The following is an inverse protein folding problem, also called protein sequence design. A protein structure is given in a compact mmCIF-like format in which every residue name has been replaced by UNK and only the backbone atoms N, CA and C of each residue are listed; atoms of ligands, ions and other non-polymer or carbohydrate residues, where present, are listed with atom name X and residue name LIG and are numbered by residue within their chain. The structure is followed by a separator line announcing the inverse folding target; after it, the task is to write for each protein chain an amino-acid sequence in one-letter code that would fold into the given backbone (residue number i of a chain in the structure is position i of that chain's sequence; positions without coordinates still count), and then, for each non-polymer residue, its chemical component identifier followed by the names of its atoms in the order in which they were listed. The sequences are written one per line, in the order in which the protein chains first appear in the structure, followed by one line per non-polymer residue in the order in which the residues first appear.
data_IF_677564527792
#
_entry.id   IF_677564527792
#
_cell.length_a   1.000
_cell.length_b   1.000
_cell.length_c   1.000
_cell.angle_alpha   90.00
_cell.angle_beta   90.00
_cell.angle_gamma   90.00
#
_symmetry.space_group_name_H-M   'P 1'
#
loop_
_entity.id
_entity.type
_entity.pdbx_description
1 polymer ?
#
# COMPACT_ATOMS: atom_id res chain seq x y z
N UNK A 1 -4.00 1.99 -15.61
CA UNK A 1 -5.33 3.32 -15.34
C UNK A 1 -5.96 3.32 -13.99
N UNK A 2 -6.16 2.52 -13.27
CA UNK A 2 -6.27 2.04 -12.42
C UNK A 2 -5.64 2.32 -11.28
N UNK A 3 -4.09 1.95 -11.21
CA UNK A 3 -2.84 2.08 -10.77
C UNK A 3 -3.15 3.91 -10.24
N UNK A 4 -2.96 4.63 -11.07
CA UNK A 4 -3.18 6.35 -11.32
C UNK A 4 -4.42 6.67 -10.38
N UNK A 5 -5.60 6.39 -10.49
CA UNK A 5 -6.58 6.64 -9.53
C UNK A 5 -6.37 6.11 -8.06
N UNK A 6 -5.61 5.17 -8.03
CA UNK A 6 -5.62 4.71 -6.39
C UNK A 6 -4.18 5.58 -5.91
N UNK A 7 -3.57 5.95 -6.81
CA UNK A 7 -2.37 6.79 -6.05
C UNK A 7 -2.92 7.78 -5.70
N UNK A 8 -3.62 8.49 -6.59
CA UNK A 8 -4.61 10.37 -6.27
C UNK A 8 -5.38 10.17 -5.47
N UNK A 9 -5.50 9.04 -5.03
CA UNK A 9 -6.88 8.85 -4.10
C UNK A 9 -5.70 8.88 -2.54
N UNK A 10 -5.45 8.18 -2.21
CA UNK A 10 -3.95 7.55 -1.41
C UNK A 10 -3.43 9.36 -1.35
N UNK A 11 -2.93 9.83 -2.14
CA UNK A 11 -2.17 10.89 -2.04
C UNK A 11 -2.95 12.05 -1.45
N UNK A 12 -4.31 12.41 -2.39
CA UNK A 12 -4.99 13.56 -1.70
C UNK A 12 -5.37 13.69 -0.22
N UNK A 13 -5.65 12.42 -0.16
CA UNK A 13 -6.33 12.36 1.59
C UNK A 13 -5.01 12.60 2.47
N UNK A 14 -3.60 12.05 2.08
CA UNK A 14 -2.39 12.04 2.77
C UNK A 14 -2.07 13.44 3.19
N UNK A 15 -2.16 14.53 1.74
CA UNK A 15 -1.59 15.88 1.71
C UNK A 15 -2.68 16.64 2.60
N UNK A 16 -4.13 16.09 2.87
CA UNK A 16 -4.88 16.97 3.79
C UNK A 16 -5.17 17.03 4.79
N UNK A 17 -4.43 15.58 5.41
CA UNK A 17 -4.38 15.14 6.79
C UNK A 17 -3.14 16.31 7.63
N UNK A 18 -2.05 16.14 6.77
CA UNK A 18 -0.80 16.34 7.41
C UNK A 18 -0.64 18.32 7.56
N UNK A 19 -1.45 18.94 6.78
CA UNK A 19 -1.33 20.32 6.69
C UNK A 19 -2.19 20.92 7.59
N UNK A 20 -3.38 20.42 8.22
CA UNK A 20 -4.23 20.14 9.70
C UNK A 20 -3.89 20.33 11.16
N UNK A 21 -2.73 19.03 11.31
CA UNK A 21 -1.60 18.94 12.28
C UNK A 21 -0.37 19.56 13.20
N UNK A 22 0.21 20.25 11.51
CA UNK A 22 1.15 20.90 11.70
C UNK A 22 1.49 22.50 12.22
N UNK A 23 0.04 23.18 12.24
CA UNK A 23 -0.33 24.28 13.01
C UNK A 23 -0.53 24.23 14.10
N UNK A 24 -0.99 23.36 14.99
CA UNK A 24 -1.37 23.49 15.94
C UNK A 24 0.04 23.06 17.59
N UNK A 25 0.92 22.52 16.84
CA UNK A 25 2.22 22.57 18.08
C UNK A 25 3.05 23.30 17.79
N UNK A 26 3.28 24.69 17.04
CA UNK A 26 4.38 25.49 17.23
C UNK A 26 3.48 27.19 17.72
N UNK A 27 2.83 27.15 18.59
CA UNK A 27 1.84 28.14 18.94
C UNK A 27 1.45 28.42 19.80
N UNK A 28 2.50 28.47 21.22
CA UNK A 28 2.01 29.25 22.21
C UNK A 28 3.09 30.19 22.83
N UNK A 29 3.85 30.81 22.37
CA UNK A 29 4.82 31.50 23.09
C UNK A 29 4.12 32.33 24.04
N UNK A 30 4.04 32.34 25.23
CA UNK A 30 4.51 33.62 26.84
C UNK A 30 3.67 34.77 25.98
N UNK A 31 3.32 35.61 26.93
CA UNK A 31 2.79 36.69 26.85
C UNK A 31 3.00 37.01 28.61
N UNK A 32 3.70 37.16 29.09
CA UNK A 32 3.92 38.41 30.39
C UNK A 32 3.68 39.38 30.47
N UNK A 33 2.95 39.75 31.45
CA UNK A 33 2.65 41.12 32.11
C UNK A 33 2.25 41.36 33.08
N UNK A 34 3.44 42.27 34.07
CA UNK A 34 3.47 42.15 35.34
C UNK A 34 2.40 43.21 36.36
N UNK A 35 2.58 43.21 37.28
CA UNK A 35 2.70 43.77 38.36
C UNK A 35 1.29 44.61 38.74
N UNK A 36 0.90 45.08 39.67
CA UNK A 36 1.02 45.87 40.57
C UNK A 36 0.73 45.76 41.77
N UNK A 37 1.77 46.39 43.10
CA UNK A 37 1.56 45.78 44.28
C UNK A 37 0.35 46.83 44.70
N UNK A 38 -0.22 46.73 46.25
CA UNK A 38 -0.90 47.43 47.34
C UNK A 38 -0.60 46.71 48.75
N UNK A 39 -0.19 47.13 49.46
CA UNK A 39 0.45 47.22 50.87
C UNK A 39 -0.75 47.16 51.48
N UNK A 40 -1.59 46.16 52.85
CA UNK A 40 -2.04 46.16 53.89
C UNK A 40 -1.36 45.25 55.10
N UNK A 41 -0.78 45.85 56.44
CA UNK A 41 -0.46 44.94 57.20
C UNK A 41 -1.42 44.88 58.10
N UNK A 42 -1.61 43.95 58.83
CA UNK A 42 -2.38 43.42 59.69
C UNK A 42 -1.58 42.03 60.57
N UNK A 43 -1.57 42.45 62.43
CA UNK A 43 -0.50 41.02 62.80
C UNK A 43 -1.61 40.20 63.34
N UNK A 44 -1.15 38.58 63.76
CA UNK A 44 -0.96 38.14 64.50
C UNK A 44 -2.44 37.02 65.04
N UNK A 45 -2.56 35.65 64.39
CA UNK A 45 -2.74 34.61 65.91
C UNK A 45 -2.42 33.53 65.47
N UNK A 46 -1.31 32.94 65.92
CA UNK A 46 -1.44 31.72 65.81
C UNK A 46 -2.40 30.94 66.22
N UNK A 47 -3.40 30.35 65.49
CA UNK A 47 -4.13 29.15 65.19
C UNK A 47 -3.77 27.75 64.43
N UNK A 48 -3.75 26.62 64.87
CA UNK A 48 -3.17 25.65 64.81
C UNK A 48 -4.46 24.57 64.32
N UNK A 49 -5.25 24.64 62.69
CA UNK A 49 -5.87 24.26 62.62
C UNK A 49 -5.64 23.13 61.69
N UNK A 50 -6.49 22.32 62.10
CA UNK A 50 -6.41 20.86 61.43
C UNK A 50 -7.28 21.27 60.18
N UNK A 51 -6.44 21.24 59.33
CA UNK A 51 -6.75 21.05 57.86
C UNK A 51 -7.48 19.90 57.97
N UNK A 52 -9.23 20.13 57.79
CA UNK A 52 -9.78 19.19 57.44
C UNK A 52 -9.69 18.96 55.64
N UNK A 53 -9.32 18.06 54.89
CA UNK A 53 -9.04 18.14 53.46
C UNK A 53 -11.24 18.27 53.51
N UNK A 54 -10.98 19.44 52.56
CA UNK A 54 -11.78 19.65 51.74
C UNK A 54 -11.85 18.45 50.85
N UNK A 55 -12.86 17.59 50.43
CA UNK A 55 -12.71 16.65 49.70
C UNK A 55 -13.26 17.67 48.06
N UNK A 56 -11.81 17.71 47.63
CA UNK A 56 -12.02 18.40 46.47
C UNK A 56 -12.89 17.24 45.75
N UNK A 57 -13.96 18.44 45.00
CA UNK A 57 -14.75 17.86 43.92
C UNK A 57 -14.47 18.15 42.37
N UNK A 58 -14.25 17.54 41.90
CA UNK A 58 -14.33 17.38 40.53
C UNK A 58 -15.28 17.17 39.48
N UNK A 59 -15.42 17.61 38.66
CA UNK A 59 -16.92 17.56 37.22
C UNK A 59 -16.42 16.48 36.52
N UNK A 60 -16.94 15.78 35.76
CA UNK A 60 -16.70 15.20 34.74
C UNK A 60 -17.07 15.79 33.67
N UNK A 61 -15.96 15.51 32.56
CA UNK A 61 -16.15 15.84 31.04
C UNK A 61 -16.20 14.56 30.35
N UNK A 62 -17.34 14.53 29.28
CA UNK A 62 -17.01 13.29 28.63
C UNK A 62 -16.11 13.45 27.35
N UNK A 63 -15.16 12.42 27.54
CA UNK A 63 -14.17 12.29 26.43
C UNK A 63 -14.62 12.50 25.08
N UNK A 64 -13.51 13.53 24.61
CA UNK A 64 -13.65 13.54 22.88
C UNK A 64 -13.50 12.18 22.65
N UNK A 65 -11.78 11.44 23.12
CA UNK A 65 -10.87 10.47 22.26
C UNK A 65 -11.94 9.81 21.50
N UNK A 66 -11.40 9.47 20.50
CA UNK A 66 -11.57 7.80 19.56
C UNK A 66 -11.13 6.75 20.45
N UNK A 67 -10.25 6.55 20.31
CA UNK A 67 -9.54 5.82 20.96
C UNK A 67 -9.57 5.81 22.51
N UNK A 68 -9.33 4.35 23.03
CA UNK A 68 -8.57 4.71 24.57
C UNK A 68 -6.95 5.44 25.11
N UNK A 69 -6.66 5.20 23.80
CA UNK A 69 -5.27 5.87 23.96
C UNK A 69 -4.61 6.20 22.90
N UNK A 70 -3.65 7.72 22.91
CA UNK A 70 -3.38 7.81 21.36
C UNK A 70 -2.56 8.49 21.86
N UNK A 71 -1.49 7.67 20.81
CA UNK A 71 0.26 8.47 20.90
C UNK A 71 0.88 8.86 20.23
N UNK A 72 1.77 9.92 20.25
CA UNK A 72 2.35 11.08 19.17
C UNK A 72 3.84 10.85 19.52
N UNK A 73 4.61 9.87 18.97
CA UNK A 73 6.28 9.77 19.15
C UNK A 73 6.56 11.02 18.61
N UNK A 74 7.85 11.62 19.23
CA UNK A 74 8.30 12.75 18.56
C UNK A 74 9.78 11.99 18.66
N UNK A 75 10.63 11.98 17.49
CA UNK A 75 11.87 11.76 17.36
C UNK A 75 12.82 12.94 17.04
N UNK A 76 13.98 13.13 17.80
CA UNK A 76 15.23 13.85 16.84
C UNK A 76 16.22 12.55 16.99
N UNK A 77 16.65 13.45 15.94
CA UNK A 77 17.74 12.53 14.62
C UNK A 77 18.91 12.98 14.95
N UNK A 78 20.41 12.22 14.45
CA UNK A 78 21.50 12.92 13.78
C UNK A 78 20.91 13.37 12.15
N UNK A 79 21.84 14.22 11.73
CA UNK A 79 22.09 14.05 10.27
C UNK A 79 21.92 12.93 9.31
N UNK A 80 22.56 11.37 10.04
CA UNK A 80 22.03 10.33 9.60
C UNK A 80 20.55 9.95 9.56
N UNK A 81 19.97 10.38 10.50
CA UNK A 81 18.74 9.78 10.73
C UNK A 81 18.26 9.19 11.64
N UNK A 82 19.35 8.65 12.70
CA UNK A 82 19.71 7.71 13.86
C UNK A 82 19.57 8.64 15.00
N UNK A 83 18.53 7.46 15.54
CA UNK A 83 17.77 8.80 17.16
C UNK A 83 18.43 8.84 18.00
N UNK A 84 18.41 10.50 18.17
CA UNK A 84 19.27 10.65 19.50
C UNK A 84 18.05 11.04 20.68
N UNK A 85 16.65 11.27 20.61
CA UNK A 85 15.91 11.41 21.51
C UNK A 85 14.61 11.13 21.08
N UNK A 86 13.76 10.10 22.31
CA UNK A 86 12.63 10.00 21.75
C UNK A 86 11.32 10.13 22.97
N UNK A 87 10.31 11.00 22.38
CA UNK A 87 9.39 12.09 23.43
C UNK A 87 8.29 11.48 23.24
N UNK A 88 7.25 11.08 23.96
CA UNK A 88 5.82 10.24 23.64
C UNK A 88 5.16 11.24 24.62
N UNK A 89 3.84 11.84 23.49
CA UNK A 89 3.02 12.16 24.27
C UNK A 89 2.05 11.12 24.19
N UNK A 90 0.94 11.14 25.09
CA UNK A 90 0.43 10.00 25.76
C UNK A 90 -1.10 10.63 25.75
N UNK A 91 -2.39 10.38 25.15
CA UNK A 91 -3.47 11.03 25.85
C UNK A 91 -4.40 9.71 26.21
N UNK A 92 -4.70 9.33 27.16
CA UNK A 92 -5.42 8.48 27.74
C UNK A 92 -7.18 9.16 28.19
N UNK A 93 -8.16 8.52 27.34
CA UNK A 93 -9.42 8.22 27.45
C UNK A 93 -10.32 8.19 28.55
N UNK A 94 -10.45 9.40 29.58
CA UNK A 94 -11.66 8.76 30.89
C UNK A 94 -12.99 7.76 30.40
N UNK A 95 -13.14 7.05 31.57
CA UNK A 95 -13.74 5.86 31.21
C UNK A 95 -15.11 5.97 32.10
N UNK A 96 -14.99 7.30 32.72
CA UNK A 96 -16.44 8.46 32.88
C UNK A 96 -16.32 8.35 34.77
N UNK A 97 -16.90 8.80 35.64
CA UNK A 97 -16.89 9.23 36.65
C UNK A 97 -16.87 7.76 38.02
N UNK A 98 -16.39 8.55 38.53
CA UNK A 98 -15.71 7.37 39.61
C UNK A 98 -14.92 6.07 39.25
N UNK A 99 -13.99 6.29 38.01
CA UNK A 99 -13.60 5.12 37.23
C UNK A 99 -12.06 5.55 37.38
N UNK A 100 -11.44 4.42 37.31
CA UNK A 100 -9.80 4.46 37.50
C UNK A 100 -9.06 4.83 36.09
N UNK A 101 -8.35 5.55 35.86
CA UNK A 101 -7.43 5.44 34.89
C UNK A 101 -6.24 4.78 35.13
N UNK A 102 -6.11 3.81 33.67
CA UNK A 102 -5.14 3.07 33.94
C UNK A 102 -4.00 2.79 32.46
N UNK A 103 -2.79 2.51 32.91
CA UNK A 103 -1.81 2.67 31.83
C UNK A 103 -1.13 1.51 31.93
N UNK A 104 -0.49 0.88 30.76
CA UNK A 104 0.49 -0.20 29.87
C UNK A 104 1.35 0.79 29.10
N UNK A 105 2.12 1.02 30.20
CA UNK A 105 3.88 1.95 29.16
C UNK A 105 4.85 1.33 29.36
N UNK A 106 5.68 1.56 28.32
CA UNK A 106 7.24 1.05 28.70
C UNK A 106 8.20 2.33 28.45
N UNK A 107 7.11 3.31 28.80
CA UNK A 107 7.83 4.83 28.65
C UNK A 107 8.59 5.16 30.29
N UNK A 108 9.45 6.15 30.27
CA UNK A 108 9.90 6.18 31.14
C UNK A 108 10.21 8.08 31.36
N UNK A 109 10.51 8.38 32.73
CA UNK A 109 10.10 9.73 33.06
C UNK A 109 8.78 10.38 32.97
N UNK A 110 7.46 9.74 32.86
CA UNK A 110 6.18 9.99 33.07
C UNK A 110 5.95 11.26 33.76
N UNK A 111 5.53 12.16 32.89
CA UNK A 111 5.31 13.48 33.25
C UNK A 111 3.76 13.96 33.22
N UNK A 112 2.89 14.52 33.55
CA UNK A 112 1.72 14.92 33.56
C UNK A 112 1.83 16.51 33.05
N UNK A 113 0.98 16.68 31.78
CA UNK A 113 1.29 17.32 31.05
C UNK A 113 0.15 18.84 31.08
N UNK A 114 -1.15 17.76 31.86
CA UNK A 114 -2.45 18.41 32.00
C UNK A 114 -3.01 18.24 33.27
N UNK A 115 -3.60 19.23 34.21
CA UNK A 115 -3.90 18.80 35.30
C UNK A 115 -3.22 18.96 36.58
N UNK A 116 -3.34 18.09 37.87
CA UNK A 116 -2.72 17.88 39.09
C UNK A 116 -2.72 16.60 39.24
N UNK A 117 -3.47 15.22 38.41
CA UNK A 117 -3.61 14.01 38.27
C UNK A 117 -2.01 13.61 38.84
N UNK A 118 -2.11 12.60 39.61
CA UNK A 118 -0.77 11.78 40.41
C UNK A 118 -0.55 10.80 39.39
N UNK A 119 0.46 9.86 39.26
CA UNK A 119 1.10 8.95 38.74
C UNK A 119 1.36 8.25 39.78
N UNK A 120 0.98 7.00 39.99
CA UNK A 120 1.02 5.68 40.69
C UNK A 120 1.54 4.83 40.11
N UNK A 121 2.76 4.02 40.10
CA UNK A 121 2.99 2.50 39.17
C UNK A 121 2.78 1.23 40.30
N UNK A 122 1.88 0.46 39.86
CA UNK A 122 1.20 -0.69 39.69
C UNK A 122 2.61 -1.74 39.72
N UNK A 123 3.39 -1.40 39.09
CA UNK A 123 4.63 -2.48 39.14
C UNK A 123 4.54 -2.80 37.73
N UNK A 124 5.20 -3.94 37.19
CA UNK A 124 5.36 -4.56 35.51
C UNK A 124 4.70 -3.46 34.34
N UNK A 125 5.15 -2.65 34.89
CA UNK A 125 4.83 -1.54 33.43
C UNK A 125 3.12 -0.98 33.41
N UNK A 126 2.70 -1.38 34.72
CA UNK A 126 1.29 -0.36 34.75
C UNK A 126 1.43 0.76 35.83
N UNK A 127 0.01 1.48 35.36
CA UNK A 127 0.01 3.03 36.09
C UNK A 127 -1.31 3.09 36.11
N UNK A 128 -1.61 3.86 37.18
CA UNK A 128 -3.02 4.08 37.51
C UNK A 128 -2.49 5.90 37.99
N UNK A 129 -3.48 6.32 37.09
CA UNK A 129 -3.73 7.94 37.00
C UNK A 129 -4.79 8.29 37.98
N UNK A 130 -4.87 9.23 38.65
CA UNK A 130 -5.66 9.97 39.31
C UNK A 130 -7.17 10.29 38.71
N UNK A 131 -7.88 10.26 38.71
CA UNK A 131 -9.33 10.28 37.83
C UNK A 131 -10.09 11.78 38.44
N UNK A 132 -9.40 13.20 37.96
CA UNK A 132 -9.98 14.47 37.97
C UNK A 132 -11.40 14.74 37.29
N UNK A 133 -11.95 13.60 36.33
CA UNK A 133 -13.26 13.91 35.47
C UNK A 133 -12.95 14.31 33.99
N UNK A 134 -11.47 14.79 33.52
CA UNK A 134 -10.75 15.19 32.55
C UNK A 134 -9.76 13.54 31.66
N UNK A 135 -9.58 13.77 30.76
CA UNK A 135 -8.54 12.71 30.23
C UNK A 135 -7.44 13.04 30.51
N UNK A 136 -6.54 12.16 30.57
CA UNK A 136 -5.06 12.39 31.09
C UNK A 136 -3.81 12.40 29.43
N UNK A 137 -3.20 13.63 29.92
CA UNK A 137 -2.34 14.25 28.92
C UNK A 137 -0.63 13.92 28.97
N UNK A 138 -0.28 12.57 29.22
CA UNK A 138 1.85 12.69 29.89
C UNK A 138 2.08 12.68 28.43
N UNK A 139 4.08 12.71 29.29
CA UNK A 139 4.58 12.61 28.38
C UNK A 139 5.82 11.73 28.97
N UNK A 140 6.35 10.84 28.31
CA UNK A 140 7.34 10.09 28.68
C UNK A 140 8.23 9.94 27.32
N UNK A 141 9.28 8.91 27.85
CA UNK A 141 10.50 8.95 27.11
C UNK A 141 11.33 7.53 26.98
N UNK A 142 11.53 7.16 25.53
CA UNK A 142 12.08 5.95 25.32
C UNK A 142 13.19 5.42 25.04
N UNK A 143 14.37 4.92 25.44
CA UNK A 143 15.51 4.90 24.91
C UNK A 143 15.97 5.09 23.54
N UNK A 144 16.72 6.26 23.11
CA UNK A 144 17.34 6.42 21.44
C UNK A 144 17.56 4.85 20.56
N UNK A 145 17.65 3.97 21.43
CA UNK A 145 18.15 3.01 20.89
C UNK A 145 17.13 1.66 20.76
N UNK A 146 16.33 2.42 20.78
CA UNK A 146 14.90 1.63 20.57
C UNK A 146 14.25 1.26 19.00
N UNK A 147 14.13 0.60 18.60
CA UNK A 147 13.94 0.31 17.55
C UNK A 147 12.64 0.50 16.57
N UNK A 148 12.44 1.36 15.63
CA UNK A 148 11.18 2.29 15.54
C UNK A 148 10.55 1.57 14.31
N UNK A 149 9.58 1.45 14.12
CA UNK A 149 8.81 0.72 12.72
C UNK A 149 9.23 1.14 11.43
N UNK A 150 8.78 2.53 11.33
CA UNK A 150 10.03 3.08 10.14
C UNK A 150 11.35 3.61 10.79
N UNK A 151 12.73 3.47 9.56
CA UNK A 151 13.78 3.97 9.81
C UNK A 151 13.81 4.75 8.89
N UNK A 152 14.24 6.38 9.17
CA UNK A 152 14.86 7.32 8.18
C UNK A 152 16.55 7.37 7.96
N UNK A 153 16.99 6.78 7.00
CA UNK A 153 18.47 6.88 6.55
C UNK A 153 18.96 8.42 5.25
N UNK A 154 19.61 8.77 5.61
CA UNK A 154 20.37 10.11 4.76
C UNK A 154 21.71 10.07 4.78
N UNK A 155 21.63 10.02 3.03
CA UNK A 155 22.92 10.12 2.94
C UNK A 155 23.33 10.96 1.92
N UNK A 156 24.56 11.51 2.04
CA UNK A 156 24.79 12.48 1.50
C UNK A 156 26.02 12.60 0.57
N UNK A 157 26.00 13.84 -1.32
CA UNK A 157 27.05 13.79 -1.84
C UNK A 157 27.78 15.05 -2.11
N UNK A 158 28.37 15.33 -2.64
CA UNK A 158 29.11 17.08 -3.07
C UNK A 158 30.03 16.47 -4.23
N UNK A 159 29.36 16.79 -5.14
CA UNK A 159 29.48 16.89 -6.83
C UNK A 159 30.28 15.31 -7.40
N UNK A 160 29.27 14.83 -6.54
CA UNK A 160 29.32 12.81 -6.47
C UNK A 160 30.08 11.88 -5.69
N UNK A 161 31.02 12.63 -4.97
CA UNK A 161 31.44 12.06 -3.79
C UNK A 161 30.71 11.71 -2.45
N UNK A 162 30.05 10.72 -2.38
CA UNK A 162 29.75 10.22 -0.88
C UNK A 162 30.41 11.05 0.35
N UNK A 163 30.04 12.11 1.56
CA UNK A 163 30.62 12.41 2.50
C UNK A 163 29.38 12.88 3.68
N UNK A 164 30.05 12.90 4.24
CA UNK A 164 29.52 13.45 6.27
C UNK A 164 29.04 14.85 6.22
N UNK A 165 27.49 14.73 6.55
CA UNK A 165 26.72 16.07 6.77
C UNK A 165 27.59 17.45 7.05
N UNK A 166 28.31 16.91 8.05
CA UNK A 166 29.44 18.45 9.00
C UNK A 166 30.47 18.80 7.55
N UNK A 167 30.34 17.79 6.12
CA UNK A 167 30.94 18.50 5.22
C UNK A 167 30.63 19.01 4.42
N UNK A 168 28.84 19.55 4.51
CA UNK A 168 28.30 20.05 3.67
C UNK A 168 28.27 21.79 3.74
N UNK A 169 28.19 21.95 4.99
CA UNK A 169 28.49 23.51 5.94
C UNK A 169 28.61 24.68 5.27
N UNK A 170 28.53 25.42 4.49
CA UNK A 170 28.98 26.68 3.50
C UNK A 170 29.30 26.16 2.72
N UNK A 171 29.49 24.75 1.74
CA UNK A 171 30.05 24.75 1.27
C UNK A 171 29.45 25.11 -0.85
N UNK A 172 29.80 25.09 -1.88
CA UNK A 172 29.24 25.20 -2.70
C UNK A 172 29.41 24.36 -3.71
N UNK A 173 28.76 23.93 -4.59
CA UNK A 173 28.89 22.49 -5.75
C UNK A 173 27.35 22.06 -5.88
N UNK A 174 27.59 20.91 -6.56
CA UNK A 174 26.03 20.08 -6.67
C UNK A 174 26.36 19.24 -5.91
N UNK A 175 25.06 19.42 -5.13
CA UNK A 175 24.38 18.78 -3.41
C UNK A 175 23.61 17.68 -4.30
N UNK A 176 23.55 16.61 -3.63
CA UNK A 176 22.35 15.16 -3.63
C UNK A 176 22.41 14.37 -2.29
N UNK A 177 21.38 14.45 -2.19
CA UNK A 177 20.86 14.50 -0.42
C UNK A 177 19.60 12.83 -1.21
N UNK A 178 20.20 12.24 -0.24
CA UNK A 178 19.70 10.42 -0.63
C UNK A 178 18.52 9.98 0.33
N UNK A 179 17.24 9.99 0.89
CA UNK A 179 16.53 10.05 2.13
C UNK A 179 15.98 8.25 1.44
N UNK A 180 16.01 7.62 2.56
CA UNK A 180 15.91 5.88 2.28
C UNK A 180 15.12 5.67 3.41
N UNK A 181 13.78 5.04 3.43
CA UNK A 181 12.78 4.91 3.91
C UNK A 181 12.77 3.39 4.31
N UNK A 182 12.73 2.48 5.41
CA UNK A 182 12.91 0.70 5.85
C UNK A 182 12.03 0.92 7.15
N UNK A 183 10.72 -0.15 6.24
CA UNK A 183 9.79 -1.04 7.56
C UNK A 183 10.20 -1.90 7.97
N UNK A 184 10.30 -2.28 9.70
CA UNK A 184 11.08 -2.75 10.05
C UNK A 184 9.82 -3.87 10.49
N UNK A 185 8.71 -3.51 9.82
CA UNK A 185 7.31 -4.53 10.90
C UNK A 185 6.78 -5.50 10.33
N UNK A 186 7.92 -6.65 10.59
CA UNK A 186 7.15 -8.08 10.43
C UNK A 186 7.45 -7.98 8.59
N UNK A 187 7.53 -9.71 8.17
CA UNK A 187 7.36 -9.51 6.47
C UNK A 187 6.19 -10.59 6.09
N UNK A 188 5.87 -10.28 4.79
CA UNK A 188 4.63 -11.21 3.80
C UNK A 188 2.94 -11.02 4.90
N UNK A 189 2.70 -12.00 5.60
CA UNK A 189 1.71 -11.90 5.70
C UNK A 189 1.03 -11.01 7.45
N UNK A 190 2.75 -10.68 8.37
CA UNK A 190 2.91 -10.15 9.24
C UNK A 190 3.49 -8.86 8.84
N UNK A 191 3.16 -8.01 7.92
CA UNK A 191 3.81 -7.22 7.86
C UNK A 191 2.83 -5.59 7.77
N UNK A 192 3.03 -5.15 8.80
CA UNK A 192 2.27 -3.89 9.39
C UNK A 192 2.83 -2.82 7.94
N UNK A 193 1.92 -2.08 7.26
CA UNK A 193 1.59 -0.92 6.70
C UNK A 193 2.34 0.33 6.78
N UNK A 194 3.00 1.06 6.84
CA UNK A 194 3.64 2.23 7.15
C UNK A 194 3.16 3.26 6.07
N UNK A 195 2.65 4.22 6.13
CA UNK A 195 2.58 5.43 5.38
C UNK A 195 3.41 6.81 5.67
N UNK A 196 4.49 7.32 4.99
CA UNK A 196 5.72 7.80 5.41
C UNK A 196 5.47 9.56 3.99
N UNK A 197 5.17 10.46 4.97
CA UNK A 197 5.74 11.37 4.26
C UNK A 197 6.32 12.29 5.04
N UNK A 198 7.42 12.61 3.69
CA UNK A 198 8.62 12.93 4.14
C UNK A 198 9.34 14.55 3.42
N UNK A 199 9.85 15.23 4.18
CA UNK A 199 9.98 16.72 3.12
C UNK A 199 11.53 17.49 4.04
N UNK A 200 11.56 18.47 3.05
CA UNK A 200 12.82 19.82 3.69
C UNK A 200 12.31 20.78 2.95
N UNK A 201 12.95 21.79 3.29
CA UNK A 201 12.45 23.04 2.94
C UNK A 201 14.45 23.59 2.99
N UNK A 202 14.31 23.99 1.14
CA UNK A 202 15.68 24.64 0.81
C UNK A 202 16.18 25.72 0.36
N UNK A 203 16.42 26.84 1.07
CA UNK A 203 16.73 28.34 0.83
C UNK A 203 16.65 28.12 -0.85
N UNK A 204 16.16 29.43 -1.36
CA UNK A 204 16.50 29.41 -2.79
C UNK A 204 17.64 31.01 -3.08
N UNK A 205 18.15 30.96 -1.63
CA UNK A 205 19.02 31.80 -2.21
C UNK A 205 20.87 30.61 -2.25
N UNK A 206 20.03 29.65 -1.16
CA UNK A 206 21.84 28.70 -1.10
C UNK A 206 21.42 27.59 -2.61
N UNK A 207 20.29 27.40 -2.69
CA UNK A 207 19.91 26.11 -3.90
C UNK A 207 19.30 26.89 -5.11
N UNK A 208 19.85 26.31 -6.33
CA UNK A 208 19.31 26.10 -7.41
C UNK A 208 18.65 24.95 -8.59
N UNK A 209 18.57 25.25 -9.37
CA UNK A 209 18.55 23.24 -9.95
C UNK A 209 18.10 22.66 -9.47
N UNK A 210 16.62 22.78 -8.47
CA UNK A 210 16.46 21.84 -7.66
C UNK A 210 15.51 20.60 -8.42
N UNK A 211 16.16 19.26 -8.25
CA UNK A 211 15.61 18.07 -9.17
C UNK A 211 15.55 17.03 -7.93
N UNK A 212 14.11 16.07 -7.89
CA UNK A 212 13.49 15.51 -7.09
C UNK A 212 13.44 14.29 -8.27
N UNK A 213 14.24 13.33 -7.55
CA UNK A 213 13.67 11.60 -7.83
C UNK A 213 12.56 11.02 -6.46
N UNK A 214 11.58 10.63 -7.38
CA UNK A 214 10.32 9.87 -6.54
C UNK A 214 9.76 10.77 -5.51
N UNK A 215 9.89 11.97 -5.77
CA UNK A 215 9.07 13.10 -5.26
C UNK A 215 8.69 13.94 -5.98
N UNK A 216 8.29 15.91 -5.24
CA UNK A 216 8.63 16.41 -5.57
C UNK A 216 8.69 17.95 -5.47
N UNK A 217 9.38 18.84 -5.73
CA UNK A 217 9.40 20.50 -5.49
C UNK A 217 8.78 21.85 -5.82
N UNK A 218 8.74 22.20 -5.00
CA UNK A 218 7.84 23.53 -5.33
C UNK A 218 8.37 24.76 -5.02
N UNK A 219 8.81 26.01 -5.75
CA UNK A 219 8.89 26.98 -5.44
C UNK A 219 8.40 27.86 -4.56
N UNK A 220 8.03 28.87 -3.60
CA UNK A 220 7.29 28.81 -2.82
C UNK A 220 7.93 30.36 -1.91
N UNK A 221 7.93 31.30 -1.89
CA UNK A 221 8.60 32.76 -1.35
C UNK A 221 9.55 32.96 -1.20
N UNK A 222 10.60 32.25 -2.10
CA UNK A 222 11.59 32.62 -1.64
C UNK A 222 12.73 31.41 -1.86
N UNK A 223 11.93 30.45 -1.61
CA UNK A 223 12.56 28.47 -0.92
C UNK A 223 11.67 27.66 -1.90
N UNK A 224 12.15 26.62 -1.47
CA UNK A 224 12.18 25.06 -2.28
C UNK A 224 11.31 24.05 -0.88
N UNK A 225 9.79 24.28 -1.40
CA UNK A 225 9.22 23.22 -0.07
C UNK A 225 9.70 21.83 -1.15
N UNK A 226 10.65 20.71 -0.87
CA UNK A 226 10.83 19.36 -1.41
C UNK A 226 9.79 18.40 -0.02
N UNK A 227 8.99 17.39 -0.87
CA UNK A 227 8.41 16.49 -0.46
C UNK A 227 8.17 14.87 -0.98
N UNK A 228 7.93 14.41 -0.39
CA UNK A 228 7.66 12.84 -0.71
C UNK A 228 6.68 11.88 0.10
N UNK A 229 6.16 10.96 -0.53
CA UNK A 229 5.32 10.28 0.20
C UNK A 229 5.33 8.67 -0.53
N UNK A 230 5.56 8.22 0.35
CA UNK A 230 6.44 6.57 0.46
C UNK A 230 5.39 5.77 1.57
N UNK A 231 5.76 4.10 0.63
CA UNK A 231 5.01 3.12 1.05
C UNK A 231 5.91 2.07 1.32
N UNK A 232 6.87 2.37 2.43
CA UNK A 232 8.35 1.42 2.57
C UNK A 232 7.60 -0.35 2.47
N UNK A 233 8.45 -0.89 2.06
CA UNK A 233 8.23 -2.53 2.06
C UNK A 233 6.82 -3.45 1.69
N UNK A 234 5.81 -2.38 1.28
CA UNK A 234 4.73 -2.66 0.33
C UNK A 234 4.49 -3.36 -0.75
N UNK A 235 5.45 -3.18 -1.01
CA UNK A 235 5.85 -3.64 -2.85
C UNK A 235 6.63 -5.66 -2.60
N UNK A 236 7.16 -5.08 -1.86
CA UNK A 236 8.15 -6.50 -1.06
C UNK A 236 6.81 -7.49 -0.55
N UNK A 237 5.98 -6.89 0.64
CA UNK A 237 4.95 -7.64 0.67
C UNK A 237 3.76 -8.07 0.45
N UNK A 238 3.44 -7.79 -0.97
CA UNK A 238 2.59 -7.91 -2.28
C UNK A 238 3.07 -8.84 -2.74
N UNK A 239 4.53 -8.88 -3.08
CA UNK A 239 5.10 -9.49 -4.33
C UNK A 239 4.90 -9.45 -5.50
N UNK A 240 4.90 -7.60 -5.38
CA UNK A 240 4.01 -7.23 -6.96
C UNK A 240 4.98 -7.57 -8.52
N UNK A 241 6.30 -7.38 -7.89
CA UNK A 241 7.39 -7.39 -9.09
C UNK A 241 7.31 -9.25 -9.38
N UNK A 242 6.80 -10.14 -9.20
CA UNK A 242 6.35 -11.20 -9.55
C UNK A 242 5.44 -11.65 -10.10
N UNK A 243 4.11 -10.81 -9.87
CA UNK A 243 2.82 -11.23 -10.75
C UNK A 243 3.24 -10.76 -11.85
N UNK A 244 2.45 -11.74 -13.29
CA UNK A 244 2.72 -11.15 -14.13
C UNK A 244 1.38 -10.14 -14.77
N UNK A 245 0.33 -10.13 -13.84
CA UNK A 245 -0.61 -8.73 -13.25
C UNK A 245 0.03 -7.35 -13.66
N UNK A 246 1.29 -6.81 -13.42
CA UNK A 246 1.72 -5.77 -13.06
C UNK A 246 2.84 -5.70 -14.24
N UNK A 247 3.35 -6.52 -15.07
CA UNK A 247 3.99 -6.41 -16.29
C UNK A 247 4.39 -5.37 -16.93
N UNK A 248 3.45 -5.01 -17.31
CA UNK A 248 2.94 -3.64 -18.17
C UNK A 248 2.72 -2.57 -17.44
N UNK A 249 2.60 -2.69 -16.03
CA UNK A 249 2.52 -0.88 -15.09
C UNK A 249 4.14 -1.01 -14.18
N UNK A 250 4.86 0.65 -15.05
CA UNK A 250 5.85 0.52 -13.51
C UNK A 250 5.32 1.14 -12.59
N UNK A 251 5.08 0.35 -11.59
CA UNK A 251 4.87 0.78 -10.13
C UNK A 251 5.59 1.69 -9.53
N UNK A 252 5.61 2.91 -9.25
CA UNK A 252 6.46 3.71 -8.57
C UNK A 252 6.23 3.74 -7.21
N UNK A 253 6.64 2.85 -6.62
CA UNK A 253 6.56 2.46 -4.89
C UNK A 253 7.75 2.22 -4.54
N UNK A 254 8.98 3.12 -5.15
CA UNK A 254 10.42 3.32 -4.44
C UNK A 254 10.30 4.08 -3.24
N UNK A 255 10.98 3.29 -2.19
CA UNK A 255 10.79 3.85 -0.49
C UNK A 255 12.24 4.70 -0.08
N UNK A 256 12.62 5.66 -1.39
CA UNK A 256 13.01 6.64 -1.10
C UNK A 256 13.17 8.09 -1.99
N UNK A 257 13.36 8.95 -1.47
CA UNK A 257 12.99 10.60 -1.83
C UNK A 257 15.23 10.74 -2.52
N UNK A 258 15.17 10.80 -3.70
CA UNK A 258 16.62 11.99 -3.91
C UNK A 258 16.52 13.16 -4.44
N UNK A 259 17.55 14.22 -3.84
CA UNK A 259 17.23 15.50 -3.81
C UNK A 259 18.27 15.83 -4.47
N UNK A 260 18.89 16.59 -5.94
CA UNK A 260 19.48 17.35 -6.16
C UNK A 260 19.43 18.54 -6.68
N UNK A 261 20.47 19.83 -6.28
CA UNK A 261 20.84 20.86 -6.28
C UNK A 261 22.02 21.12 -6.69
N UNK A 262 21.94 22.76 -7.25
CA UNK A 262 23.00 23.56 -7.43
C UNK A 262 23.61 24.17 -6.25
N UNK A 263 24.11 24.31 -4.87
CA UNK A 263 24.59 24.71 -4.01
C UNK A 263 25.37 25.68 -3.45
N UNK A 264 25.11 27.39 -3.15
CA UNK A 264 26.40 28.34 -2.61
C UNK A 264 25.95 28.42 -0.94
N UNK A 265 27.14 28.30 -0.46
CA UNK A 265 27.28 28.88 1.21
C UNK A 265 25.92 27.80 1.43
N UNK A 266 26.12 26.31 1.79
CA UNK A 266 24.90 25.25 2.10
C UNK A 266 24.82 25.25 3.30
N UNK A 267 23.68 25.44 3.57
CA UNK A 267 23.16 25.30 4.91
C UNK A 267 21.05 23.90 5.14
N UNK A 268 20.90 23.68 6.18
CA UNK A 268 19.80 23.11 5.60
C UNK A 268 19.16 23.30 7.71
N UNK A 269 17.93 23.70 7.81
CA UNK A 269 17.65 23.67 8.84
C UNK A 269 17.34 22.30 9.27
N UNK A 270 16.51 21.29 9.13
CA UNK A 270 16.08 20.21 8.95
C UNK A 270 15.40 19.45 8.00
N UNK A 271 15.53 18.08 8.24
CA UNK A 271 14.30 17.37 7.45
C UNK A 271 13.41 17.05 8.24
N UNK A 272 12.00 16.68 7.94
CA UNK A 272 10.62 16.32 8.51
C UNK A 272 10.33 15.12 8.15
N UNK A 273 10.19 14.18 8.50
CA UNK A 273 9.33 12.68 8.12
C UNK A 273 8.43 12.51 9.50
N UNK A 274 7.32 12.60 8.48
CA UNK A 274 5.94 11.89 9.31
C UNK A 274 5.48 10.31 8.77
N UNK A 275 4.99 9.53 9.79
CA UNK A 275 4.61 8.33 9.72
C UNK A 275 3.26 8.00 10.49
N UNK A 276 2.54 7.06 9.54
CA UNK A 276 1.65 6.31 10.67
C UNK A 276 1.50 5.13 9.95
N UNK A 277 0.78 4.40 10.81
CA UNK A 277 -0.13 3.00 10.45
C UNK A 277 -1.68 3.31 10.32
N UNK A 278 -2.73 2.31 9.45
CA UNK A 278 -4.24 2.92 10.39
C UNK A 278 -4.58 3.79 9.11
N UNK A 279 -3.89 4.47 8.43
CA UNK A 279 -4.62 5.08 7.19
C UNK A 279 -5.60 4.79 6.12
N UNK A 280 -5.80 3.45 5.99
CA UNK A 280 -7.26 2.78 5.42
C UNK A 280 -8.16 2.52 6.03
N UNK A 281 -9.11 3.25 5.86
CA UNK A 281 -10.56 2.89 6.65
C UNK A 281 -10.74 1.50 5.96
N UNK A 282 -11.21 0.85 6.86
CA UNK A 282 -11.21 -0.47 7.23
C UNK A 282 -12.52 -1.47 6.04
N UNK A 283 -13.21 -0.29 6.00
CA UNK A 283 -14.27 -0.49 4.93
C UNK A 283 -13.84 -0.48 3.32
N UNK A 284 -12.82 0.68 3.48
CA UNK A 284 -12.08 0.90 1.76
C UNK A 284 -11.59 -0.26 1.01
N UNK A 285 -11.08 -0.70 2.21
CA UNK A 285 -10.00 -2.21 2.30
C UNK A 285 -10.39 -3.32 2.17
N UNK A 286 -11.74 -3.43 2.79
CA UNK A 286 -12.93 -4.56 2.11
C UNK A 286 -13.62 -4.41 0.87
N UNK A 287 -13.72 -3.43 1.03
CA UNK A 287 -14.34 -3.05 -0.97
C UNK A 287 -13.37 -3.41 -1.82
N UNK A 288 -11.85 -3.40 -1.43
CA UNK A 288 -10.79 -3.58 -2.83
C UNK A 288 -10.83 -5.24 -2.26
N UNK A 289 -10.67 -5.57 -1.98
CA UNK A 289 -10.40 -7.23 -1.65
C UNK A 289 -11.81 -8.06 -2.34
N UNK A 290 -12.58 -7.62 -1.94
CA UNK A 290 -14.22 -7.99 -2.67
C UNK A 290 -13.82 -7.91 -3.82
N UNK A 291 -13.67 -6.77 -4.46
CA UNK A 291 -13.53 -6.36 -5.88
C UNK A 291 -12.29 -7.63 -6.69
N UNK A 292 -10.89 -7.86 -5.87
CA UNK A 292 -10.04 -8.83 -6.29
C UNK A 292 -10.40 -10.09 -6.58
N UNK A 293 -11.59 -10.23 -5.64
CA UNK A 293 -12.00 -11.38 -5.29
C UNK A 293 -13.01 -11.79 -6.44
N UNK A 294 -14.05 -11.01 -6.68
CA UNK A 294 -14.85 -11.06 -8.15
C UNK A 294 -14.06 -10.85 -9.38
N UNK A 295 -13.00 -10.17 -9.53
CA UNK A 295 -12.11 -10.17 -10.50
C UNK A 295 -11.71 -11.58 -10.72
N UNK A 296 -11.32 -12.45 -9.87
CA UNK A 296 -10.49 -13.20 -9.89
C UNK A 296 -11.23 -14.63 -10.25
N UNK A 297 -12.67 -14.40 -9.52
CA UNK A 297 -14.25 -15.46 -10.13
C UNK A 297 -14.28 -15.37 -11.78
N UNK A 298 -14.24 -13.42 -11.95
CA UNK A 298 -14.50 -13.72 -13.54
C UNK A 298 -13.15 -14.51 -14.24
N UNK A 299 -12.22 -14.29 -14.01
CA UNK A 299 -10.65 -14.91 -14.55
C UNK A 299 -11.28 -16.48 -14.57
N UNK A 300 -11.30 -17.09 -13.27
CA UNK A 300 -11.86 -18.24 -13.54
C UNK A 300 -13.39 -18.64 -14.17
N UNK A 301 -14.14 -17.98 -14.49
CA UNK A 301 -15.31 -18.37 -15.28
C UNK A 301 -15.16 -18.07 -17.16
N UNK A 302 -13.69 -17.30 -17.15
CA UNK A 302 -13.33 -17.03 -18.51
C UNK A 302 -12.23 -18.12 -18.60
N UNK A 303 -11.75 -18.83 -17.73
CA UNK A 303 -10.48 -19.58 -18.56
C UNK A 303 -11.48 -21.30 -18.49
N UNK A 304 -12.56 -21.17 -17.69
CA UNK A 304 -13.51 -22.56 -17.80
C UNK A 304 -14.18 -22.51 -19.18
N UNK A 305 -14.68 -21.17 -19.35
CA UNK A 305 -15.29 -21.14 -20.74
C UNK A 305 -14.50 -21.23 -21.73
N UNK A 306 -13.13 -21.25 -21.69
CA UNK A 306 -12.12 -21.34 -22.91
C UNK A 306 -11.51 -22.81 -23.09
N UNK A 307 -11.69 -23.49 -21.94
CA UNK A 307 -11.46 -25.10 -21.85
C UNK A 307 -12.44 -25.51 -22.51
N UNK A 308 -14.41 -25.24 -22.43
CA UNK A 308 -15.37 -25.66 -22.61
C UNK A 308 -15.26 -25.46 -24.40
N UNK A 309 -14.92 -24.72 -24.38
CA UNK A 309 -14.86 -24.01 -25.95
C UNK A 309 -13.94 -24.59 -27.33
N UNK A 310 -12.48 -25.09 -26.60
CA UNK A 310 -11.43 -26.02 -27.07
C UNK A 310 -11.79 -27.29 -26.84
N UNK A 311 -13.03 -28.12 -26.05
CA UNK A 311 -13.47 -28.95 -26.16
C UNK A 311 -14.44 -29.14 -27.37
N UNK A 312 -15.26 -28.45 -27.08
CA UNK A 312 -16.14 -28.24 -28.18
C UNK A 312 -15.58 -28.47 -29.92
N UNK A 313 -14.56 -27.19 -29.84
CA UNK A 313 -14.22 -27.36 -31.13
C UNK A 313 -13.17 -28.66 -31.44
N UNK A 314 -12.37 -29.15 -30.54
CA UNK A 314 -11.86 -30.83 -30.49
C UNK A 314 -13.22 -31.43 -30.62
N UNK A 315 -14.06 -31.92 -30.65
CA UNK A 315 -15.48 -32.54 -30.71
C UNK A 315 -15.99 -32.38 -32.42
N UNK A 316 -15.76 -31.47 -32.48
CA UNK A 316 -15.81 -30.53 -33.66
C UNK A 316 -14.64 -31.06 -34.74
N UNK A 317 -13.34 -31.08 -34.87
CA UNK A 317 -12.26 -31.64 -35.52
C UNK A 317 -12.49 -33.02 -35.67
N UNK A 318 -13.00 -33.86 -34.93
CA UNK A 318 -13.08 -35.68 -34.73
C UNK A 318 -13.90 -35.87 -35.54
N UNK A 319 -15.26 -34.81 -35.45
CA UNK A 319 -16.52 -35.53 -36.45
C UNK A 319 -16.39 -35.11 -38.04
N UNK A 320 -15.42 -33.51 -38.32
CA UNK A 320 -14.95 -33.46 -39.06
C UNK A 320 -14.57 -34.26 -40.04
N UNK A 321 -12.88 -35.06 -38.93
CA UNK A 321 -12.31 -36.22 -39.69
C UNK A 321 -13.41 -37.56 -39.87
N UNK A 322 -14.48 -38.09 -39.49
CA UNK A 322 -15.04 -38.97 -39.65
C UNK A 322 -16.21 -38.86 -41.12
N UNK A 323 -16.63 -37.34 -41.17
CA UNK A 323 -17.34 -37.07 -42.15
C UNK A 323 -16.26 -36.80 -43.45
N UNK A 324 -15.38 -36.70 -43.34
CA UNK A 324 -14.38 -36.64 -44.32
C UNK A 324 -14.00 -37.93 -44.56
N UNK A 325 -13.70 -39.19 -43.88
CA UNK A 325 -13.55 -40.36 -44.42
C UNK A 325 -14.61 -41.09 -45.18
N UNK A 326 -16.10 -40.52 -44.15
CA UNK A 326 -17.56 -41.09 -45.12
C UNK A 326 -17.33 -40.59 -46.51
N UNK A 327 -17.29 -39.49 -46.66
CA UNK A 327 -17.21 -38.81 -48.07
C UNK A 327 -16.64 -39.49 -48.96
N UNK A 328 -15.13 -39.22 -48.34
CA UNK A 328 -14.03 -40.11 -49.47
C UNK A 328 -14.39 -41.10 -49.60
N UNK A 329 -15.07 -42.06 -48.81
CA UNK A 329 -15.70 -43.59 -49.22
C UNK A 329 -17.13 -43.36 -50.33
N UNK A 330 -17.28 -42.92 -49.89
CA UNK A 330 -19.14 -42.30 -50.43
C UNK A 330 -18.10 -41.79 -52.41
N UNK A 331 -17.62 -41.35 -52.43
CA UNK A 331 -16.83 -40.72 -53.49
C UNK A 331 -16.56 -42.12 -54.52
N UNK A 332 -15.39 -42.90 -53.77
CA UNK A 332 -15.12 -44.03 -54.51
C UNK A 332 -16.02 -45.35 -54.83
N UNK A 333 -16.93 -45.24 -53.77
CA UNK A 333 -17.91 -46.29 -53.84
C UNK A 333 -18.65 -45.75 -55.40
N UNK A 334 -19.06 -44.50 -54.91
CA UNK A 334 -19.81 -44.36 -56.75
C UNK A 334 -18.92 -43.77 -57.90
N UNK A 335 -17.52 -43.37 -57.80
CA UNK A 335 -16.50 -43.98 -59.13
C UNK A 335 -16.72 -45.46 -59.32
N UNK A 336 -16.48 -46.17 -58.61
CA UNK A 336 -16.42 -47.93 -58.69
C UNK A 336 -17.65 -48.15 -59.83
N UNK A 337 -19.42 -47.17 -58.77
CA UNK A 337 -20.55 -48.02 -59.56
C UNK A 337 -20.47 -47.52 -60.81
N UNK A 338 -20.00 -45.81 -60.89
CA UNK A 338 -19.88 -45.12 -62.25
C UNK A 338 -19.54 -45.71 -63.30
N UNK A 339 -18.14 -46.42 -63.09
CA UNK A 339 -17.51 -47.04 -63.99
C UNK A 339 -17.88 -48.45 -64.35
N UNK A 340 -18.36 -49.06 -63.39
CA UNK A 340 -18.98 -50.13 -63.30
C UNK A 340 -20.48 -50.53 -64.57
N UNK A 341 -21.36 -49.45 -64.47
CA UNK A 341 -22.42 -49.15 -64.93
C UNK A 341 -22.19 -48.78 -66.66
N UNK A 342 -20.91 -47.43 -66.75
CA UNK A 342 -20.74 -47.06 -68.25
C UNK A 342 -20.09 -48.46 -68.80
N UNK A 343 -19.22 -49.43 -68.29
CA UNK A 343 -19.30 -50.98 -69.09
C UNK A 343 -20.46 -51.59 -69.41
N UNK A 344 -21.16 -51.79 -68.80
CA UNK A 344 -22.29 -52.48 -68.88
C UNK A 344 -23.03 -51.71 -69.93
N UNK A 345 -23.11 -50.35 -70.02
CA UNK A 345 -24.30 -49.58 -70.49
C UNK A 345 -23.40 -49.03 -72.61
N UNK A 346 -22.45 -50.14 -72.28
CA UNK A 346 -21.93 -50.16 -73.83
C UNK A 346 -21.88 -51.39 -74.16
N UNK A 347 -22.90 -52.42 -73.41
CA UNK A 347 -22.61 -53.75 -73.89
C UNK A 347 -24.33 -53.63 -74.02
N UNK A 348 -25.42 -52.68 -72.87
CA UNK A 348 -27.00 -53.06 -73.40
C UNK A 348 -27.09 -51.52 -73.53
N UNK A 349 -27.67 -51.03 -74.39
CA UNK A 349 -28.01 -49.44 -74.20
C UNK A 349 -29.20 -49.16 -73.73
N UNK A 350 -30.18 -50.12 -72.88
CA UNK A 350 -31.04 -50.12 -72.05
C UNK A 350 -30.72 -49.47 -70.63
N UNK A 351 -29.24 -49.66 -70.39
CA UNK A 351 -29.17 -49.27 -69.07
C UNK A 351 -28.43 -47.40 -69.38
N UNK A 352 -28.65 -46.86 -70.05
CA UNK A 352 -27.48 -45.61 -70.79
C UNK A 352 -28.20 -44.54 -69.75
N UNK A 353 -29.58 -44.89 -69.40
CA UNK A 353 -29.97 -43.65 -68.97
C UNK A 353 -29.61 -43.65 -66.76
N UNK A 354 -29.22 -45.26 -66.67
CA UNK A 354 -29.18 -45.18 -65.34
C UNK A 354 -27.78 -45.38 -65.17
N UNK A 355 -26.85 -45.27 -65.96
CA UNK A 355 -25.23 -45.02 -66.30
C UNK A 355 -25.22 -43.25 -66.21
N UNK A 356 -25.81 -42.63 -67.02
CA UNK A 356 -25.59 -41.18 -66.82
C UNK A 356 -26.10 -40.86 -65.48
N UNK A 357 -27.43 -41.12 -64.84
CA UNK A 357 -27.64 -40.55 -63.04
C UNK A 357 -26.52 -40.47 -62.24
N UNK A 358 -25.83 -42.12 -62.37
CA UNK A 358 -24.76 -42.40 -61.82
C UNK A 358 -23.67 -41.73 -61.59
N UNK A 359 -23.41 -41.36 -62.81
CA UNK A 359 -22.66 -40.47 -63.23
C UNK A 359 -22.49 -39.22 -62.92
N UNK A 360 -23.78 -38.47 -62.69
CA UNK A 360 -23.67 -37.53 -61.65
C UNK A 360 -24.03 -37.09 -60.51
N UNK A 361 -24.19 -38.76 -60.18
CA UNK A 361 -24.50 -38.72 -58.94
C UNK A 361 -22.58 -39.09 -58.16
N UNK A 362 -21.81 -39.24 -58.98
CA UNK A 362 -20.42 -39.28 -58.48
C UNK A 362 -19.82 -38.35 -58.80
N UNK A 363 -20.19 -37.30 -59.86
CA UNK A 363 -19.55 -36.04 -60.24
C UNK A 363 -20.36 -35.29 -58.25
N UNK A 364 -21.32 -35.11 -58.36
CA UNK A 364 -22.20 -34.53 -56.80
C UNK A 364 -20.82 -35.11 -55.66
N UNK A 365 -20.67 -36.51 -55.29
CA UNK A 365 -20.30 -36.85 -54.14
C UNK A 365 -19.01 -36.51 -54.28
N UNK A 366 -18.24 -35.93 -55.50
CA UNK A 366 -16.89 -35.61 -55.53
C UNK A 366 -16.99 -34.16 -55.00
N UNK A 367 -17.90 -33.55 -55.24
CA UNK A 367 -18.22 -32.13 -54.76
C UNK A 367 -18.59 -32.03 -53.33
N UNK A 368 -19.37 -33.14 -52.92
CA UNK A 368 -19.27 -33.14 -51.67
C UNK A 368 -18.02 -33.33 -50.60
N UNK A 369 -17.32 -34.38 -51.09
CA UNK A 369 -15.62 -34.39 -50.64
C UNK A 369 -15.17 -32.99 -50.52
N UNK A 370 -15.26 -32.61 -51.93
CA UNK A 370 -14.13 -31.20 -51.87
C UNK A 370 -14.65 -29.95 -50.73
N UNK A 371 -16.30 -30.10 -50.28
CA UNK A 371 -17.14 -29.22 -49.45
C UNK A 371 -16.23 -29.04 -47.68
N UNK A 372 -16.42 -31.07 -47.83
CA UNK A 372 -15.97 -31.45 -46.52
C UNK A 372 -14.69 -31.41 -46.30
N UNK A 373 -13.69 -31.67 -47.07
CA UNK A 373 -12.41 -31.23 -46.71
C UNK A 373 -12.42 -29.86 -46.58
N UNK A 374 -13.01 -28.72 -47.29
CA UNK A 374 -13.08 -27.26 -46.85
C UNK A 374 -13.58 -26.54 -45.69
N UNK A 375 -14.53 -27.67 -45.06
CA UNK A 375 -14.89 -27.20 -43.96
C UNK A 375 -13.91 -27.92 -42.68
N UNK A 376 -13.76 -29.33 -42.91
CA UNK A 376 -12.64 -29.69 -41.69
C UNK A 376 -11.27 -29.19 -41.95
N UNK A 377 -10.58 -28.25 -42.97
CA UNK A 377 -9.70 -27.32 -43.05
C UNK A 377 -10.16 -25.84 -42.10
N UNK A 378 -11.46 -25.65 -41.88
CA UNK A 378 -11.85 -24.36 -41.61
C UNK A 378 -11.95 -24.63 -40.11
N UNK A 379 -12.10 -25.95 -39.39
CA UNK A 379 -12.28 -26.28 -38.20
C UNK A 379 -10.68 -26.44 -37.37
N UNK A 380 -9.79 -27.39 -38.25
CA UNK A 380 -8.14 -27.08 -38.14
C UNK A 380 -7.90 -25.69 -38.15
N UNK A 381 -8.20 -25.15 -38.75
CA UNK A 381 -7.46 -23.44 -38.18
C UNK A 381 -8.26 -22.93 -36.65
N UNK A 382 -9.22 -23.06 -36.74
CA UNK A 382 -10.15 -22.59 -35.31
C UNK A 382 -9.30 -23.49 -34.09
N UNK A 383 -9.39 -24.91 -34.53
CA UNK A 383 -8.21 -25.32 -33.75
C UNK A 383 -6.56 -24.52 -32.61
N UNK A 384 -5.84 -24.78 -34.16
CA UNK A 384 -4.81 -23.71 -34.12
C UNK A 384 -4.68 -22.15 -33.58
N UNK A 385 -6.03 -21.50 -34.00
CA UNK A 385 -6.00 -20.42 -33.05
C UNK A 385 -6.37 -20.09 -31.66
N UNK A 386 -6.89 -21.41 -31.70
CA UNK A 386 -7.53 -21.68 -29.76
C UNK A 386 -5.82 -22.44 -29.15
N UNK A 387 -5.36 -23.14 -29.42
CA UNK A 387 -4.49 -23.65 -28.74
C UNK A 387 -3.12 -22.64 -28.68
N UNK A 388 -3.19 -21.44 -29.05
CA UNK A 388 -1.74 -20.58 -29.30
C UNK A 388 -1.34 -21.32 -30.50
N UNK A 389 -0.66 -20.76 -31.57
CA UNK A 389 1.38 -21.17 -31.79
C UNK A 389 1.64 -22.00 -31.13
N UNK A 390 2.07 -22.91 -31.23
CA UNK A 390 3.46 -23.52 -30.42
C UNK A 390 4.72 -22.91 -30.51
N UNK A 391 4.90 -21.69 -31.06
CA UNK A 391 5.92 -21.14 -31.27
C UNK A 391 6.04 -19.90 -29.78
N UNK A 392 5.32 -19.67 -28.85
CA UNK A 392 5.59 -18.96 -27.55
C UNK A 392 5.96 -19.36 -26.35
N UNK A 393 6.26 -20.70 -26.28
CA UNK A 393 6.03 -21.32 -25.03
C UNK A 393 7.30 -21.41 -24.20
N UNK A 394 8.19 -20.25 -24.08
CA UNK A 394 9.17 -19.67 -23.42
C UNK A 394 8.59 -18.22 -22.87
N UNK A 395 7.41 -17.72 -22.85
CA UNK A 395 6.60 -16.65 -21.71
C UNK A 395 5.85 -17.39 -20.54
N UNK A 396 6.30 -17.03 -19.79
CA UNK A 396 5.77 -17.84 -18.27
C UNK A 396 4.14 -17.23 -18.15
N UNK A 397 3.64 -18.18 -18.50
CA UNK A 397 1.73 -18.35 -19.26
C UNK A 397 0.88 -17.12 -18.48
N UNK A 398 0.98 -16.16 -19.32
CA UNK A 398 -0.22 -15.33 -19.43
C UNK A 398 -1.80 -15.64 -19.32
N UNK A 399 -1.79 -16.80 -18.70
CA UNK A 399 -3.51 -18.20 -18.66
C UNK A 399 -4.04 -16.91 -17.81
N UNK A 400 -5.42 -17.22 -18.18
CA UNK A 400 -6.55 -16.74 -17.24
C UNK A 400 -6.54 -17.39 -15.92
N UNK A 401 -5.70 -18.93 -15.79
CA UNK A 401 -5.50 -19.27 -14.22
C UNK A 401 -4.19 -19.00 -13.31
N UNK A 402 -3.41 -18.04 -14.39
CA UNK A 402 -2.33 -17.61 -13.40
C UNK A 402 -3.31 -16.49 -12.82
N UNK A 403 -4.06 -15.13 -14.16
CA UNK A 403 -4.17 -14.42 -13.27
C UNK A 403 -5.51 -14.74 -12.33
N UNK A 404 -6.16 -15.51 -12.21
CA UNK A 404 -7.02 -15.80 -11.45
C UNK A 404 -6.19 -16.10 -9.98
N UNK A 405 -5.11 -16.92 -10.06
CA UNK A 405 -4.08 -17.23 -8.78
C UNK A 405 -3.47 -16.22 -8.16
N UNK A 406 -2.99 -14.90 -9.15
CA UNK A 406 -2.54 -13.93 -8.71
C UNK A 406 -3.39 -12.65 -8.05
N UNK A 407 -4.49 -12.81 -8.42
CA UNK A 407 -5.44 -11.91 -7.73
C UNK A 407 -6.23 -12.51 -6.24
N UNK A 408 -6.05 -14.01 -6.25
CA UNK A 408 -6.37 -14.72 -4.82
C UNK A 408 -5.28 -14.16 -3.85
N UNK A 409 -4.22 -14.52 -4.48
CA UNK A 409 -3.04 -13.94 -3.80
C UNK A 409 -2.82 -12.94 -3.20
N UNK A 410 -3.00 -11.68 -3.95
CA UNK A 410 -3.12 -10.81 -3.53
C UNK A 410 -4.10 -10.14 -2.60
N UNK A 411 -5.32 -10.70 -3.20
CA UNK A 411 -6.99 -10.13 -1.75
C UNK A 411 -6.00 -10.87 -0.86
N UNK A 412 -5.66 -11.86 -0.37
CA UNK A 412 -5.24 -12.81 0.32
C UNK A 412 -4.20 -11.80 1.49
N UNK A 413 -3.06 -11.65 0.70
CA UNK A 413 -1.80 -10.78 0.96
C UNK A 413 -2.10 -9.23 1.81
N UNK A 414 -3.26 -8.82 1.16
CA UNK A 414 -3.88 -7.14 1.34
C UNK A 414 -5.09 -7.35 2.62
N UNK A 415 -5.54 -8.54 2.86
CA UNK A 415 -6.24 -8.97 4.33
C UNK A 415 -5.43 -9.23 5.35
N UNK A 416 -4.53 -9.95 4.81
CA UNK A 416 -2.85 -10.51 6.23
C UNK A 416 -2.82 -8.58 6.59
N UNK A 417 -2.38 -7.86 5.61
CA UNK A 417 -1.47 -6.88 5.55
C UNK A 417 -2.82 -5.88 6.42
N UNK A 418 -3.85 -6.04 6.00
CA UNK A 418 -4.94 -5.38 7.08
C UNK A 418 -4.82 -5.61 8.03
N UNK A 419 -5.23 -7.14 8.80
CA UNK A 419 -5.27 -7.42 9.88
C UNK A 419 -3.99 -6.99 10.97
N UNK A 420 -2.36 -6.96 10.45
CA UNK A 420 -1.14 -6.86 11.23
C UNK A 420 -1.46 -5.36 11.10
N UNK A 421 -1.90 -4.39 10.01
CA UNK A 421 -2.22 -2.80 10.50
C UNK A 421 -3.04 -2.67 11.83
N UNK A 422 -4.34 -3.74 11.54
CA UNK A 422 -5.20 -3.04 13.72
C UNK A 422 -4.40 -3.69 14.03
N UNK A 423 -3.37 -4.22 14.48
CA UNK A 423 -2.58 -4.64 15.57
C UNK A 423 -1.75 -3.71 16.55
N UNK A 424 -0.61 -3.15 15.46
CA UNK A 424 0.16 -1.94 15.73
C UNK A 424 -0.54 -0.85 16.05
N UNK A 425 -0.46 -0.68 17.32
CA UNK A 425 -1.81 0.61 17.64
C UNK A 425 -1.26 1.14 19.15
N UNK A 426 -0.32 0.90 19.27
CA UNK A 426 0.94 1.50 20.02
C UNK A 426 2.44 1.17 20.41
N UNK A 427 3.17 2.57 19.99
CA UNK A 427 4.62 2.23 20.69
C UNK A 427 4.87 1.99 22.38
N UNK A 428 4.57 2.89 22.83
CA UNK A 428 4.83 2.43 24.52
C UNK A 428 3.97 1.43 25.07
N UNK A 429 3.48 0.86 24.30
CA UNK A 429 2.24 -0.36 24.91
C UNK A 429 0.83 -0.48 25.14
N UNK A 430 0.42 -1.05 24.93
CA UNK A 430 -1.63 -1.06 25.41
C UNK A 430 -2.12 -2.14 26.33
N UNK A 431 -3.32 -1.59 27.14
CA UNK A 431 -3.42 -2.55 27.90
C UNK A 431 -4.83 -3.42 27.17
N UNK A 432 -4.66 -4.75 27.93
CA UNK A 432 -5.62 -5.74 26.85
C UNK A 432 -7.19 -5.61 26.78
N UNK A 433 -7.17 -5.29 25.64
CA UNK A 433 -8.75 -5.13 25.61
C UNK A 433 -9.02 -3.30 25.31
N UNK A 434 -8.24 -2.51 25.12
CA UNK A 434 -8.23 -1.28 24.85
C UNK A 434 -7.66 -1.04 23.71
N UNK A 435 -8.08 0.25 23.02
CA UNK A 435 -8.52 1.15 21.70
C UNK A 435 -7.07 1.34 22.08
N UNK A 436 -6.13 1.36 20.34
CA UNK A 436 -5.10 2.35 20.26
C UNK A 436 -4.75 3.05 19.40
N UNK A 437 -4.04 4.15 19.09
CA UNK A 437 -3.61 4.68 17.82
C UNK A 437 -2.23 5.49 17.88
N UNK A 438 -0.91 5.61 17.23
CA UNK A 438 -0.37 5.70 17.28
C UNK A 438 0.10 6.72 15.93
N UNK A 439 1.26 7.67 15.85
CA UNK A 439 1.74 8.38 14.93
C UNK A 439 3.30 9.04 15.53
N UNK A 440 4.22 9.10 13.98
CA UNK A 440 5.36 9.52 14.37
C UNK A 440 5.71 10.52 13.78
N UNK A 441 6.49 11.25 14.11
CA UNK A 441 7.31 12.61 13.81
C UNK A 441 8.79 12.44 13.70
N UNK A 442 9.74 12.15 12.66
CA UNK A 442 11.20 11.85 12.83
C UNK A 442 11.76 13.76 12.38
N UNK A 443 12.57 14.05 13.16
CA UNK A 443 13.43 15.60 12.49
C UNK A 443 14.77 15.36 12.74
N UNK A 444 15.50 15.79 11.66
CA UNK A 444 16.82 15.79 11.50
C UNK A 444 17.56 16.94 12.08
N UNK A 445 18.62 17.01 12.72
CA UNK A 445 19.56 17.83 12.82
C UNK A 445 19.72 19.13 12.02
N UNK A 446 20.23 19.77 11.72
CA UNK A 446 20.39 21.36 11.23
C UNK A 446 21.99 21.10 10.58
N UNK A 447 22.29 21.79 9.07
CA UNK A 447 23.45 21.30 8.85
C UNK A 447 23.77 22.66 8.61
N UNK A 448 24.63 23.98 9.34
CA UNK A 448 25.38 24.62 9.11
C UNK A 448 26.77 25.23 9.46
#
# INVERSE_FOLDING_TARGET
MIARKLKYKIVNLAVIAVFISVVAVTGCQNTQKGNEQENGKVKETEQRDQEKQEEQVYEYHESGMENDKEESVYILADHAGSPTEITVTTALKNPGKDQKITDVTTLTQLTNKEGDEEVTSLGSNRYEWENHGEDIHYEGTADPGTLLPVSVKLTYYLDGQEVSADQLAGTTGRIRIRMEYENHTGEGENFTPFVVVSGMMLSGECAKHVTVENGEAKYMDGDYLVYGFFLPGVKEALDLDHMSLFDEEDMELDSYMEVSFDATDFELDFTATLYSNGMTERDQFEDITDRLEEMADQYGDASEQTTELKEKIGKLRDGGKSLREGADTLSQGLETLDTTLSQLAAADPRLAEVAQAVSQLSEGSKSLTQGVNAYTKGVEKACDSLDGTEEDTDKEDDSYETKENELRKLSERLKAMQSADELYTSFGGLEEGKTGSVSFILETEEIR
#
